data_IF_981154052531
#
_entry.id   IF_981154052531
#
_cell.length_a   1.000
_cell.length_b   1.000
_cell.length_c   1.000
_cell.angle_alpha   90.00
_cell.angle_beta   90.00
_cell.angle_gamma   90.00
#
_symmetry.space_group_name_H-M   'P 1'
#
loop_
_entity.id
_entity.type
_entity.pdbx_description
1 polymer ?
#
# COMPACT_ATOMS: atom_id res chain seq x y z
N UNK A 1 39.70 -19.24 28.91
CA UNK A 1 39.34 -19.93 30.52
C UNK A 1 39.61 -20.80 31.03
N UNK A 2 39.37 -22.12 30.21
CA UNK A 2 39.54 -23.21 29.94
C UNK A 2 41.34 -23.70 30.05
N UNK A 3 41.95 -22.99 30.41
CA UNK A 3 43.48 -23.32 29.74
C UNK A 3 43.94 -22.46 31.60
N UNK A 4 43.30 -21.71 31.83
CA UNK A 4 44.39 -21.17 33.19
C UNK A 4 44.03 -21.75 34.24
N UNK A 5 43.00 -23.04 34.02
CA UNK A 5 42.76 -23.78 35.24
C UNK A 5 43.41 -25.35 34.74
N UNK A 6 43.52 -25.49 33.91
CA UNK A 6 43.88 -26.48 33.10
C UNK A 6 44.83 -26.76 33.53
N UNK A 7 46.07 -26.02 33.21
CA UNK A 7 47.50 -25.71 33.32
C UNK A 7 47.89 -26.36 34.80
N UNK A 8 47.05 -25.83 35.54
CA UNK A 8 47.76 -25.93 37.24
C UNK A 8 47.62 -27.59 37.23
N UNK A 9 45.80 -27.83 37.38
CA UNK A 9 45.44 -28.93 37.65
C UNK A 9 46.15 -30.04 36.55
N UNK A 10 46.78 -30.13 35.20
CA UNK A 10 47.56 -30.83 34.41
C UNK A 10 49.22 -31.08 35.32
N UNK A 11 49.46 -30.15 35.67
CA UNK A 11 50.73 -29.80 36.27
C UNK A 11 50.69 -30.92 37.93
N UNK A 12 49.91 -30.68 38.50
CA UNK A 12 49.33 -31.29 39.68
C UNK A 12 49.07 -32.76 39.29
N UNK A 13 48.30 -33.16 38.75
CA UNK A 13 48.46 -34.46 37.74
C UNK A 13 49.60 -35.14 37.66
N UNK A 14 50.52 -34.35 36.80
CA UNK A 14 51.95 -35.08 36.54
C UNK A 14 52.88 -35.00 37.33
N UNK A 15 52.85 -34.28 38.26
CA UNK A 15 53.78 -34.11 39.96
C UNK A 15 53.57 -35.60 40.64
N UNK A 16 51.70 -35.72 40.54
CA UNK A 16 51.30 -37.00 41.33
C UNK A 16 51.40 -38.67 40.87
N UNK A 17 51.62 -38.48 39.49
CA UNK A 17 51.81 -39.59 38.43
C UNK A 17 52.84 -39.96 39.06
N UNK A 18 54.26 -38.65 38.93
CA UNK A 18 55.43 -39.10 39.29
C UNK A 18 56.21 -39.17 40.18
N UNK A 19 55.24 -38.55 41.64
CA UNK A 19 55.70 -39.39 43.19
C UNK A 19 55.22 -40.45 43.05
N UNK A 20 54.07 -41.35 42.64
CA UNK A 20 53.85 -42.38 42.66
C UNK A 20 54.84 -43.54 41.92
N UNK A 21 55.10 -43.00 40.63
CA UNK A 21 56.13 -43.87 40.06
C UNK A 21 57.56 -44.01 40.57
N UNK A 22 57.91 -43.04 41.14
CA UNK A 22 59.42 -42.80 42.04
C UNK A 22 58.65 -44.16 43.11
N UNK A 23 58.01 -43.55 43.69
CA UNK A 23 57.89 -44.85 44.92
C UNK A 23 57.65 -46.19 44.47
N UNK A 24 57.00 -46.42 43.66
CA UNK A 24 56.66 -47.52 43.13
C UNK A 24 57.98 -48.38 42.78
N UNK A 25 58.99 -47.53 41.94
CA UNK A 25 60.41 -47.88 41.66
C UNK A 25 61.39 -47.94 42.99
N UNK A 26 61.55 -47.76 44.07
CA UNK A 26 62.24 -48.39 45.27
C UNK A 26 62.64 -49.47 45.44
N UNK A 27 64.27 -49.90 45.17
CA UNK A 27 64.31 -51.75 45.07
C UNK A 27 64.28 -51.97 46.39
N UNK A 28 63.48 -52.60 46.82
CA UNK A 28 63.58 -53.21 48.22
C UNK A 28 64.60 -54.61 48.11
N UNK A 29 65.20 -54.83 47.23
CA UNK A 29 66.70 -55.85 47.14
C UNK A 29 67.54 -55.34 46.06
N UNK A 30 68.64 -55.39 46.38
CA UNK A 30 69.85 -55.69 45.95
C UNK A 30 69.96 -55.95 44.14
N UNK A 31 70.08 -54.74 43.20
CA UNK A 31 70.10 -55.02 41.94
C UNK A 31 69.61 -54.21 41.44
N UNK A 32 68.37 -53.07 41.36
CA UNK A 32 67.48 -52.53 40.48
C UNK A 32 68.40 -51.04 39.84
N UNK A 33 68.14 -50.67 38.75
CA UNK A 33 67.96 -49.29 38.12
C UNK A 33 67.66 -48.26 39.36
N UNK A 34 68.31 -47.15 38.67
CA UNK A 34 68.31 -45.86 40.05
C UNK A 34 66.76 -45.08 39.30
N UNK A 35 66.53 -45.44 40.00
CA UNK A 35 64.59 -44.94 39.91
C UNK A 35 64.70 -43.10 39.82
N UNK A 36 64.09 -42.75 39.05
CA UNK A 36 63.80 -41.36 38.47
C UNK A 36 63.56 -40.48 39.91
N UNK A 37 64.39 -39.32 39.99
CA UNK A 37 64.19 -38.86 41.28
C UNK A 37 62.92 -38.38 42.45
N UNK A 38 62.26 -37.87 43.30
CA UNK A 38 61.49 -38.02 43.83
C UNK A 38 61.06 -36.68 43.48
N UNK A 39 59.43 -35.83 42.71
CA UNK A 39 59.65 -34.46 43.10
C UNK A 39 59.33 -33.41 43.87
N UNK A 40 59.94 -32.52 43.96
CA UNK A 40 60.51 -32.22 45.45
C UNK A 40 58.67 -31.16 45.59
N UNK A 41 58.83 -31.59 46.80
CA UNK A 41 57.40 -30.50 47.67
C UNK A 41 57.52 -29.33 47.34
N UNK A 42 58.00 -28.22 46.72
CA UNK A 42 58.03 -27.31 46.62
C UNK A 42 57.29 -27.13 45.37
N UNK A 43 57.55 -28.16 44.43
CA UNK A 43 56.95 -28.06 42.97
C UNK A 43 55.32 -28.25 43.31
N UNK A 44 54.72 -29.32 44.12
CA UNK A 44 53.46 -29.02 44.68
C UNK A 44 52.70 -28.15 45.47
N UNK A 45 53.49 -27.05 46.13
CA UNK A 45 53.11 -26.05 46.25
C UNK A 45 52.80 -24.85 45.91
N UNK A 46 54.06 -24.87 45.05
CA UNK A 46 53.75 -23.88 43.77
C UNK A 46 52.38 -24.08 42.51
N UNK A 47 51.91 -25.25 42.25
CA UNK A 47 50.99 -25.69 41.80
C UNK A 47 49.70 -25.60 42.54
N UNK A 48 49.57 -25.59 43.47
CA UNK A 48 48.43 -25.23 44.37
C UNK A 48 47.89 -23.74 44.53
N UNK A 49 49.51 -23.42 44.61
CA UNK A 49 49.46 -21.97 45.11
C UNK A 49 49.07 -20.96 43.21
N UNK A 50 49.15 -21.28 42.51
CA UNK A 50 48.89 -21.20 41.47
C UNK A 50 47.50 -22.00 40.77
N UNK A 51 46.87 -23.20 41.51
CA UNK A 51 45.39 -23.23 41.01
C UNK A 51 44.49 -22.53 42.07
N UNK A 52 44.84 -21.64 43.42
CA UNK A 52 44.10 -20.86 44.28
C UNK A 52 44.05 -19.99 43.51
N UNK A 53 45.10 -18.92 42.78
CA UNK A 53 45.02 -18.03 41.96
C UNK A 53 44.40 -18.01 40.59
N UNK A 54 44.58 -19.03 39.98
CA UNK A 54 43.54 -19.11 38.58
C UNK A 54 41.85 -19.22 38.88
N UNK A 55 41.53 -20.12 40.58
CA UNK A 55 40.08 -19.95 41.63
C UNK A 55 39.97 -18.75 41.75
N UNK A 56 40.45 -17.17 42.00
CA UNK A 56 40.50 -16.15 42.31
C UNK A 56 39.96 -15.61 41.13
N UNK A 57 40.82 -15.66 40.41
CA UNK A 57 40.89 -15.03 39.01
C UNK A 57 39.87 -15.10 37.93
N UNK A 58 39.29 -16.46 38.04
CA UNK A 58 38.03 -16.77 37.69
C UNK A 58 36.81 -16.74 38.05
N UNK A 59 36.53 -16.56 39.70
CA UNK A 59 35.31 -16.22 39.93
C UNK A 59 35.29 -14.54 39.99
N UNK A 60 36.07 -13.70 40.09
CA UNK A 60 36.41 -12.36 39.80
C UNK A 60 35.95 -11.78 38.08
N UNK A 61 36.23 -13.04 37.25
CA UNK A 61 35.84 -12.80 36.10
C UNK A 61 33.90 -13.27 35.63
N UNK A 62 33.74 -14.72 36.61
CA UNK A 62 32.50 -15.06 36.37
C UNK A 62 31.31 -13.90 36.86
N UNK A 63 31.92 -13.60 38.37
CA UNK A 63 31.09 -11.57 38.30
C UNK A 63 30.77 -11.14 37.61
N UNK A 64 32.11 -10.34 36.88
CA UNK A 64 32.23 -9.79 35.93
C UNK A 64 31.40 -9.89 34.78
N UNK A 65 31.29 -11.19 34.00
CA UNK A 65 30.76 -11.92 32.69
C UNK A 65 28.95 -11.90 33.39
N UNK A 66 28.58 -12.11 34.12
CA UNK A 66 27.41 -11.44 34.50
C UNK A 66 26.92 -10.85 34.75
N UNK A 67 27.45 -9.66 35.30
CA UNK A 67 27.14 -8.17 34.95
C UNK A 67 27.58 -7.90 33.54
N UNK A 68 28.19 -8.43 32.95
CA UNK A 68 28.45 -7.81 31.42
C UNK A 68 26.46 -8.51 30.30
N UNK A 69 26.26 -9.69 30.82
CA UNK A 69 24.83 -10.14 30.40
C UNK A 69 24.20 -9.84 30.81
N UNK A 70 23.91 -9.28 32.10
CA UNK A 70 23.11 -8.29 32.37
C UNK A 70 22.67 -7.06 31.50
N UNK A 71 24.15 -6.28 31.40
CA UNK A 71 23.84 -5.29 30.33
C UNK A 71 23.59 -5.66 29.17
N UNK A 72 23.95 -6.51 28.43
CA UNK A 72 23.62 -6.62 27.31
C UNK A 72 22.58 -6.56 27.14
N UNK A 73 21.41 -7.60 28.40
CA UNK A 73 19.91 -8.06 28.27
C UNK A 73 19.12 -6.66 28.35
N UNK A 74 19.90 -5.40 29.06
CA UNK A 74 19.10 -4.47 29.22
C UNK A 74 19.58 -3.50 28.04
N UNK A 75 20.85 -3.81 26.87
CA UNK A 75 20.73 -3.01 25.77
C UNK A 75 20.01 -3.53 25.15
N UNK A 76 19.59 -4.64 24.86
CA UNK A 76 18.56 -5.44 23.91
C UNK A 76 17.30 -4.89 24.21
N UNK A 77 16.83 -4.69 25.27
CA UNK A 77 15.98 -4.28 25.47
C UNK A 77 15.47 -2.94 25.13
N UNK A 78 16.36 -1.95 25.54
CA UNK A 78 15.96 -0.98 25.13
C UNK A 78 16.09 -0.59 23.74
N UNK A 79 16.76 -1.71 22.44
CA UNK A 79 16.72 -1.57 21.30
C UNK A 79 15.22 -2.38 21.06
N UNK A 80 15.55 -3.33 21.66
CA UNK A 80 13.33 -3.06 21.09
C UNK A 80 12.79 -2.67 21.36
N UNK A 81 12.77 -1.63 22.44
CA UNK A 81 11.57 -0.61 22.89
C UNK A 81 11.80 0.67 21.68
N UNK A 82 12.98 0.79 21.44
CA UNK A 82 13.51 2.06 20.40
C UNK A 82 12.87 1.50 18.85
N UNK A 83 13.13 0.33 18.38
CA UNK A 83 12.42 0.17 17.35
C UNK A 83 11.09 -0.23 17.24
N UNK A 84 10.36 -0.42 18.38
CA UNK A 84 8.97 -0.43 18.82
C UNK A 84 8.62 1.29 18.57
N UNK A 85 9.09 2.19 19.11
CA UNK A 85 8.89 4.08 18.91
C UNK A 85 8.89 3.74 17.73
N UNK A 86 10.10 3.58 16.48
CA UNK A 86 10.53 4.24 15.13
C UNK A 86 9.69 3.53 14.41
N UNK A 87 8.57 1.97 14.95
CA UNK A 87 7.79 1.55 14.28
C UNK A 87 6.22 2.53 14.17
N UNK A 88 6.37 2.70 14.88
CA UNK A 88 4.85 3.43 15.84
C UNK A 88 5.07 5.26 14.90
N UNK A 89 5.99 5.68 14.73
CA UNK A 89 6.38 7.07 14.33
C UNK A 89 6.05 7.30 12.93
N UNK A 90 7.06 5.70 11.99
CA UNK A 90 6.60 6.00 10.97
C UNK A 90 5.34 5.01 10.64
N UNK A 91 4.48 4.58 11.06
CA UNK A 91 3.18 4.52 11.00
C UNK A 91 2.61 5.92 11.47
N UNK A 92 2.17 6.13 11.98
CA UNK A 92 1.98 8.16 12.11
C UNK A 92 2.56 8.75 10.87
N UNK A 93 3.57 9.13 10.57
CA UNK A 93 3.87 9.26 9.40
C UNK A 93 3.00 9.46 8.35
N UNK A 94 2.87 7.64 8.10
CA UNK A 94 2.20 7.10 6.97
C UNK A 94 0.19 7.66 6.84
N UNK A 95 -0.22 7.47 8.25
CA UNK A 95 -1.73 7.68 8.42
C UNK A 95 -1.50 9.33 8.17
N UNK A 96 -0.38 9.99 8.71
CA UNK A 96 -0.81 11.69 8.58
C UNK A 96 -0.89 12.07 7.24
N UNK A 97 -0.18 11.35 6.36
CA UNK A 97 0.50 11.42 4.95
C UNK A 97 -0.68 11.18 4.10
N UNK A 98 -1.76 10.06 4.33
CA UNK A 98 -2.21 9.72 3.82
C UNK A 98 -3.78 11.21 4.16
N UNK A 99 -3.97 11.55 5.61
CA UNK A 99 -4.93 12.56 5.70
C UNK A 99 -4.57 13.41 5.10
N UNK A 100 -3.65 13.89 4.91
CA UNK A 100 -2.87 15.06 3.73
C UNK A 100 -3.37 15.11 3.11
N UNK A 101 -2.90 13.96 2.04
CA UNK A 101 -3.49 13.46 0.36
C UNK A 101 -4.99 13.32 0.31
N UNK A 102 -5.76 13.22 1.01
CA UNK A 102 -7.56 13.31 0.76
C UNK A 102 -7.47 14.75 1.29
N UNK A 103 -7.47 15.18 1.91
CA UNK A 103 -7.29 16.49 2.45
C UNK A 103 -7.16 17.87 1.28
N UNK A 104 -6.08 17.35 0.61
CA UNK A 104 -5.95 17.79 -0.85
C UNK A 104 -7.05 17.89 -1.87
N UNK A 105 -7.05 16.53 -2.22
CA UNK A 105 -7.93 16.30 -2.80
C UNK A 105 -9.24 17.16 -2.66
N UNK A 106 -9.92 16.93 -1.55
CA UNK A 106 -11.20 17.29 -1.38
C UNK A 106 -11.09 19.32 -1.50
N UNK A 107 -10.10 19.11 -1.21
CA UNK A 107 -9.97 20.77 -1.40
C UNK A 107 -9.80 20.89 -2.75
N UNK A 108 -9.13 20.50 -3.77
CA UNK A 108 -9.18 20.34 -5.36
C UNK A 108 -10.11 20.49 -5.52
N UNK A 109 -10.85 19.17 -5.43
CA UNK A 109 -12.81 18.92 -5.61
C UNK A 109 -13.49 20.01 -5.34
N UNK A 110 -13.71 20.99 -4.42
CA UNK A 110 -14.14 22.02 -3.98
C UNK A 110 -13.91 23.34 -4.35
N UNK A 111 -12.39 23.20 -5.07
CA UNK A 111 -12.01 24.08 -6.27
C UNK A 111 -13.10 24.32 -7.67
N UNK A 112 -12.72 23.03 -7.92
CA UNK A 112 -13.28 22.36 -8.78
C UNK A 112 -14.80 22.99 -9.10
N UNK A 113 -15.38 22.11 -7.97
CA UNK A 113 -16.89 22.23 -8.10
C UNK A 113 -17.73 23.91 -7.87
N UNK A 114 -16.77 24.89 -7.73
CA UNK A 114 -16.85 26.37 -7.35
C UNK A 114 -16.47 26.84 -9.06
N UNK A 115 -15.50 26.54 -9.52
CA UNK A 115 -15.30 26.57 -11.01
C UNK A 115 -16.31 26.37 -11.68
N UNK A 116 -16.76 25.46 -11.78
CA UNK A 116 -18.12 24.86 -12.50
C UNK A 116 -19.07 25.08 -11.68
N UNK A 117 -19.26 25.77 -10.96
CA UNK A 117 -21.01 26.52 -10.59
C UNK A 117 -21.07 26.90 -11.08
N UNK A 118 -22.92 26.38 -11.77
CA UNK A 118 -23.85 27.06 -12.50
C UNK A 118 -24.19 28.23 -11.76
N UNK A 119 -24.21 29.45 -12.24
CA UNK A 119 -25.34 30.06 -11.73
C UNK A 119 -26.81 29.67 -11.01
N UNK A 120 -27.33 30.10 -10.13
CA UNK A 120 -28.44 29.62 -9.40
C UNK A 120 -29.65 30.16 -10.42
N UNK A 121 -29.85 31.30 -10.89
CA UNK A 121 -30.78 31.64 -12.08
C UNK A 121 -31.01 31.34 -13.43
N UNK A 122 -29.62 30.66 -13.71
CA UNK A 122 -29.97 29.81 -14.94
C UNK A 122 -30.27 28.41 -14.97
N UNK A 123 -29.93 27.55 -13.39
CA UNK A 123 -30.30 26.48 -13.27
C UNK A 123 -32.03 26.45 -12.83
N UNK A 124 -32.34 27.53 -12.35
CA UNK A 124 -34.20 27.87 -12.33
C UNK A 124 -34.38 28.11 -13.20
N UNK A 125 -33.87 28.54 -14.15
CA UNK A 125 -34.17 29.60 -15.83
C UNK A 125 -34.79 27.72 -16.53
N UNK A 126 -33.55 27.19 -16.50
CA UNK A 126 -33.46 25.93 -17.40
C UNK A 126 -34.47 24.59 -16.52
N UNK A 127 -34.30 24.62 -15.06
CA UNK A 127 -35.94 23.58 -14.54
C UNK A 127 -36.59 24.01 -14.84
N UNK A 128 -37.44 25.26 -14.91
CA UNK A 128 -38.61 25.67 -15.26
C UNK A 128 -39.17 25.40 -16.45
N UNK A 129 -38.10 25.76 -17.58
CA UNK A 129 -38.00 24.81 -18.90
C UNK A 129 -38.62 23.67 -19.44
N UNK A 130 -37.55 22.60 -18.48
CA UNK A 130 -37.72 21.14 -18.44
C UNK A 130 -38.79 20.83 -17.82
N UNK A 131 -39.57 21.40 -16.74
CA UNK A 131 -40.52 21.56 -15.81
C UNK A 131 -41.73 20.81 -17.16
N UNK A 132 -41.66 21.80 -18.43
CA UNK A 132 -42.98 21.64 -19.14
C UNK A 132 -42.88 20.33 -20.06
N UNK A 133 -41.82 19.84 -20.05
CA UNK A 133 -41.16 18.40 -20.84
C UNK A 133 -41.16 17.04 -19.84
N UNK A 134 -40.79 17.87 -18.60
CA UNK A 134 -40.52 16.45 -17.54
C UNK A 134 -41.74 16.04 -16.85
N UNK A 135 -42.53 17.34 -16.58
CA UNK A 135 -43.82 16.91 -15.33
C UNK A 135 -44.97 15.96 -16.70
N UNK A 136 -45.59 14.90 -15.57
CA UNK A 136 -46.52 14.08 -16.16
C UNK A 136 -48.25 15.09 -15.75
N UNK A 137 -48.77 15.37 -16.39
CA UNK A 137 -49.83 16.26 -16.09
C UNK A 137 -50.64 15.72 -14.74
N UNK A 138 -50.55 16.42 -13.41
CA UNK A 138 -51.97 16.13 -12.47
C UNK A 138 -52.90 16.14 -13.33
N UNK A 139 -54.03 14.85 -13.28
CA UNK A 139 -55.33 15.18 -13.69
C UNK A 139 -55.31 15.04 -15.10
N UNK A 140 -55.45 14.30 -16.19
CA UNK A 140 -56.14 14.82 -17.37
C UNK A 140 -57.49 14.95 -17.42
N UNK A 141 -57.79 16.30 -17.24
CA UNK A 141 -59.88 15.89 -17.22
C UNK A 141 -59.84 15.28 -18.52
N UNK A 142 -60.99 14.85 -18.53
CA UNK A 142 -61.29 13.83 -19.45
C UNK A 142 -61.80 14.68 -21.00
N UNK A 143 -61.45 14.28 -21.92
CA UNK A 143 -61.61 15.09 -22.95
C UNK A 143 -63.07 15.57 -23.80
N UNK A 144 -64.32 14.61 -22.85
CA UNK A 144 -65.62 15.24 -22.90
C UNK A 144 -66.06 15.98 -21.68
N UNK A 145 -65.35 16.71 -21.10
CA UNK A 145 -65.62 17.67 -19.82
C UNK A 145 -65.71 19.09 -20.34
N UNK A 146 -66.71 19.25 -20.03
CA UNK A 146 -67.18 21.17 -20.55
C UNK A 146 -65.83 22.02 -20.23
N UNK A 147 -65.39 22.66 -21.32
CA UNK A 147 -64.46 23.74 -20.96
C UNK A 147 -64.57 24.71 -19.77
N UNK A 148 -65.51 24.94 -18.74
CA UNK A 148 -65.67 26.04 -17.74
C UNK A 148 -65.16 25.37 -16.72
N UNK A 149 -64.23 24.42 -16.23
CA UNK A 149 -64.24 23.87 -14.73
C UNK A 149 -62.76 24.13 -14.15
N UNK A 150 -61.82 25.06 -14.83
CA UNK A 150 -60.78 25.58 -14.27
C UNK A 150 -60.75 27.32 -14.43
N UNK A 151 -61.27 28.59 -13.75
CA UNK A 151 -61.15 29.58 -14.01
C UNK A 151 -59.86 29.80 -13.18
N UNK A 152 -59.10 30.18 -13.99
CA UNK A 152 -58.00 31.18 -13.19
C UNK A 152 -56.27 30.48 -13.51
N UNK A 153 -56.51 28.78 -14.20
CA UNK A 153 -55.11 28.62 -14.12
C UNK A 153 -54.86 28.19 -15.62
N UNK A 154 -53.32 28.62 -15.74
CA UNK A 154 -53.50 28.02 -17.42
C UNK A 154 -53.21 26.70 -17.39
N UNK A 155 -53.54 26.14 -18.42
CA UNK A 155 -53.70 24.71 -18.91
C UNK A 155 -52.22 24.74 -18.91
N UNK A 156 -52.15 23.88 -18.50
CA UNK A 156 -50.57 22.99 -18.59
C UNK A 156 -50.04 22.61 -19.90
N UNK A 157 -49.07 23.12 -20.63
CA UNK A 157 -48.82 22.89 -21.88
C UNK A 157 -47.86 21.57 -21.95
N UNK A 158 -48.28 20.37 -22.45
CA UNK A 158 -48.32 19.42 -21.76
C UNK A 158 -46.99 19.45 -23.66
N UNK A 159 -45.71 18.56 -23.28
CA UNK A 159 -45.38 18.67 -24.53
C UNK A 159 -44.80 17.05 -24.47
N UNK A 160 -44.61 16.41 -25.33
CA UNK A 160 -44.18 14.74 -25.36
C UNK A 160 -42.76 14.32 -24.75
N UNK A 161 -42.59 13.44 -24.41
CA UNK A 161 -40.94 13.13 -23.84
C UNK A 161 -40.03 13.10 -25.31
N UNK A 162 -40.81 13.00 -26.55
CA UNK A 162 -39.57 12.87 -27.49
C UNK A 162 -40.48 14.08 -28.13
N UNK A 163 -39.67 14.26 -29.24
CA UNK A 163 -40.08 15.31 -30.55
C UNK A 163 -40.91 14.67 -31.09
N UNK A 164 -42.10 15.02 -31.56
CA UNK A 164 -43.35 14.47 -32.44
C UNK A 164 -42.75 14.38 -34.19
N UNK A 165 -43.36 13.66 -34.76
CA UNK A 165 -42.98 13.51 -36.13
C UNK A 165 -43.24 14.57 -37.08
N UNK A 166 -44.39 15.67 -36.55
CA UNK A 166 -44.65 17.09 -37.01
C UNK A 166 -43.47 17.94 -36.83
N UNK A 167 -42.73 17.99 -35.93
CA UNK A 167 -41.67 18.97 -34.93
C UNK A 167 -40.65 18.36 -35.42
N UNK A 168 -40.22 17.12 -35.82
CA UNK A 168 -38.93 16.60 -36.56
C UNK A 168 -39.62 17.36 -37.91
N UNK A 169 -40.57 17.09 -39.12
CA UNK A 169 -40.55 17.42 -40.49
C UNK A 169 -41.15 18.64 -40.30
N UNK A 170 -41.01 19.32 -39.55
CA UNK A 170 -41.20 21.23 -39.78
C UNK A 170 -39.46 21.36 -38.97
N UNK A 171 -38.54 20.75 -38.64
CA UNK A 171 -37.53 21.31 -38.17
C UNK A 171 -36.62 21.71 -39.14
N UNK A 172 -35.28 22.29 -38.87
CA UNK A 172 -34.48 23.01 -40.11
C UNK A 172 -34.40 21.86 -41.49
N UNK A 173 -33.83 20.48 -40.45
CA UNK A 173 -33.35 19.58 -40.97
C UNK A 173 -34.05 19.06 -42.18
N UNK A 174 -35.35 19.33 -42.17
CA UNK A 174 -36.22 18.80 -43.53
C UNK A 174 -36.58 19.92 -44.11
N UNK A 175 -36.38 21.06 -43.82
CA UNK A 175 -36.23 22.68 -44.46
C UNK A 175 -35.47 22.85 -46.08
N UNK A 176 -34.56 22.09 -45.22
CA UNK A 176 -32.87 21.89 -46.38
C UNK A 176 -33.28 20.98 -47.41
N UNK A 177 -32.73 21.28 -48.34
CA UNK A 177 -33.50 20.45 -50.00
C UNK A 177 -33.16 19.07 -49.47
N UNK A 178 -34.08 18.17 -49.92
CA UNK A 178 -33.53 16.60 -49.51
C UNK A 178 -32.24 16.09 -50.05
N UNK A 179 -31.71 15.46 -49.24
CA UNK A 179 -30.36 14.67 -49.50
C UNK A 179 -30.47 14.11 -50.79
N UNK A 180 -29.88 14.23 -51.94
CA UNK A 180 -29.64 13.77 -52.96
C UNK A 180 -30.25 12.55 -53.82
N UNK A 181 -29.86 11.77 -54.58
CA UNK A 181 -30.46 10.31 -54.88
C UNK A 181 -29.15 9.83 -54.33
N UNK A 182 -29.28 8.65 -53.98
CA UNK A 182 -27.72 7.98 -52.58
C UNK A 182 -26.63 8.06 -53.47
N UNK A 183 -25.46 9.11 -53.00
CA UNK A 183 -24.46 8.78 -53.51
C UNK A 183 -24.03 10.27 -54.45
N UNK A 184 -25.35 11.37 -54.12
CA UNK A 184 -25.14 13.01 -54.13
C UNK A 184 -24.48 13.42 -53.13
N UNK A 185 -23.23 13.77 -53.56
CA UNK A 185 -22.60 14.89 -52.26
C UNK A 185 -23.42 16.15 -52.51
N UNK A 186 -24.01 16.80 -51.87
CA UNK A 186 -24.18 18.10 -51.84
C UNK A 186 -23.57 18.94 -50.36
N UNK A 187 -22.46 19.58 -51.15
CA UNK A 187 -21.63 20.81 -50.15
C UNK A 187 -22.32 21.61 -49.65
N UNK A 188 -22.82 21.26 -47.81
CA UNK A 188 -23.22 22.36 -47.19
C UNK A 188 -22.78 23.74 -47.38
N UNK A 189 -23.42 24.53 -48.01
CA UNK A 189 -23.06 25.76 -47.88
C UNK A 189 -22.30 26.51 -46.64
N UNK A 190 -21.24 26.91 -46.63
CA UNK A 190 -20.31 27.47 -45.45
C UNK A 190 -21.25 28.85 -45.21
N UNK A 191 -21.75 28.70 -44.04
CA UNK A 191 -22.05 30.48 -43.19
C UNK A 191 -21.12 31.34 -43.41
N UNK A 192 -21.55 32.49 -44.00
CA UNK A 192 -20.57 33.62 -43.99
C UNK A 192 -20.27 33.79 -42.81
N UNK A 193 -18.64 33.95 -42.91
CA UNK A 193 -17.73 33.89 -41.97
C UNK A 193 -17.71 34.73 -41.19
N UNK A 194 -17.47 34.42 -39.85
CA UNK A 194 -17.52 35.19 -38.63
C UNK A 194 -15.87 35.76 -38.65
N UNK A 195 -15.98 37.12 -38.30
CA UNK A 195 -14.56 37.80 -38.90
C UNK A 195 -13.28 37.59 -37.29
N UNK A 196 -12.26 38.19 -38.29
CA UNK A 196 -10.86 36.98 -37.96
C UNK A 196 -10.37 36.79 -36.60
N UNK A 197 -9.88 35.38 -36.35
CA UNK A 197 -9.10 35.08 -35.64
C UNK A 197 -8.15 35.42 -35.03
N UNK A 198 -7.92 35.35 -33.65
CA UNK A 198 -6.60 35.65 -33.53
C UNK A 198 -5.53 34.71 -33.17
N UNK A 199 -3.93 34.91 -33.51
CA UNK A 199 -2.98 34.06 -34.31
C UNK A 199 -2.75 32.80 -33.89
N UNK A 200 -2.83 31.90 -33.95
CA UNK A 200 -2.06 30.56 -33.39
C UNK A 200 -0.53 30.79 -33.76
N UNK A 201 -0.16 30.43 -32.86
CA UNK A 201 1.57 30.20 -32.94
C UNK A 201 1.29 28.26 -33.16
N UNK A 202 2.61 28.04 -34.20
CA UNK A 202 2.81 26.68 -34.69
C UNK A 202 3.39 25.68 -33.50
N UNK A 203 3.04 24.36 -33.28
CA UNK A 203 3.86 22.94 -33.45
C UNK A 203 3.09 22.20 -33.43
N UNK A 204 3.12 21.32 -34.52
CA UNK A 204 3.70 20.23 -34.56
C UNK A 204 3.40 19.20 -33.57
N UNK A 205 2.61 17.50 -34.06
CA UNK A 205 2.46 17.14 -35.03
C UNK A 205 1.79 15.67 -34.68
N UNK A 206 1.25 15.16 -35.65
CA UNK A 206 0.58 13.92 -35.83
C UNK A 206 0.27 13.05 -35.10
N UNK A 207 -1.22 12.50 -35.06
CA UNK A 207 -1.64 11.22 -34.52
C UNK A 207 -3.22 11.01 -35.54
N UNK A 208 -3.01 10.14 -36.27
CA UNK A 208 -4.90 9.52 -36.68
C UNK A 208 -5.76 9.04 -35.48
N UNK A 209 -6.95 10.13 -35.40
CA UNK A 209 -8.38 8.98 -34.99
C UNK A 209 -8.30 8.69 -33.46
N UNK A 210 -8.52 10.21 -32.31
CA UNK A 210 -8.96 9.67 -31.52
C UNK A 210 -10.40 10.10 -30.99
N UNK A 211 -11.57 9.47 -31.26
CA UNK A 211 -12.61 9.93 -30.61
C UNK A 211 -12.89 9.48 -29.31
N UNK A 212 -13.05 10.42 -28.33
CA UNK A 212 -13.46 10.15 -27.08
C UNK A 212 -14.69 9.06 -26.45
N UNK A 213 -15.49 8.83 -27.60
CA UNK A 213 -16.43 8.02 -27.17
C UNK A 213 -16.72 6.75 -27.84
N UNK A 214 -15.35 6.22 -28.12
CA UNK A 214 -15.78 4.83 -29.08
C UNK A 214 -15.39 3.80 -28.04
N UNK A 215 -16.10 3.27 -27.31
CA UNK A 215 -15.94 1.95 -26.84
C UNK A 215 -15.63 0.58 -27.95
N UNK A 216 -14.71 0.51 -27.89
CA UNK A 216 -13.61 -0.90 -28.53
C UNK A 216 -14.43 -2.12 -27.89
N UNK A 217 -15.70 -2.16 -28.32
CA UNK A 217 -15.86 -4.26 -28.25
C UNK A 217 -15.03 -4.79 -28.65
N UNK A 218 -13.94 -5.70 -28.25
CA UNK A 218 -13.21 -5.87 -28.56
C UNK A 218 -13.59 -7.67 -28.26
N UNK A 219 -14.03 -8.30 -29.20
CA UNK A 219 -13.95 -10.23 -29.38
C UNK A 219 -12.94 -10.73 -28.68
N UNK A 220 -12.46 -10.87 -27.36
CA UNK A 220 -11.61 -12.09 -27.14
C UNK A 220 -12.55 -12.93 -26.75
N UNK A 221 -12.25 -13.71 -27.50
CA UNK A 221 -12.60 -15.28 -26.76
C UNK A 221 -11.93 -15.70 -25.47
N UNK A 222 -12.73 -15.72 -24.08
CA UNK A 222 -12.10 -15.87 -22.80
C UNK A 222 -12.77 -17.02 -22.89
N UNK A 223 -12.08 -18.47 -23.21
CA UNK A 223 -12.70 -19.85 -22.45
C UNK A 223 -12.82 -19.70 -21.17
N UNK A 224 -13.86 -19.57 -20.45
CA UNK A 224 -14.13 -20.19 -19.01
C UNK A 224 -14.42 -21.28 -18.51
N UNK A 225 -13.07 -21.69 -18.54
CA UNK A 225 -13.33 -22.84 -17.55
C UNK A 225 -13.23 -22.93 -16.34
N UNK A 226 -14.84 -23.13 -16.28
CA UNK A 226 -15.39 -22.85 -14.49
C UNK A 226 -15.26 -24.32 -13.93
N UNK A 227 -14.28 -24.60 -13.35
CA UNK A 227 -14.08 -25.58 -12.50
C UNK A 227 -14.85 -25.76 -10.87
N UNK A 228 -16.35 -26.06 -11.15
CA UNK A 228 -17.28 -25.60 -9.86
C UNK A 228 -17.16 -27.45 -9.53
N UNK A 229 -16.20 -27.05 -8.41
CA UNK A 229 -16.24 -28.38 -7.13
C UNK A 229 -17.49 -28.12 -6.46
N UNK A 230 -18.33 -29.02 -6.65
CA UNK A 230 -19.88 -29.22 -5.95
C UNK A 230 -19.66 -30.26 -5.02
N UNK A 231 -18.40 -30.39 -4.25
CA UNK A 231 -18.14 -31.41 -2.75
C UNK A 231 -19.17 -30.69 -1.97
N UNK A 232 -20.38 -30.60 -1.04
CA UNK A 232 -20.57 -30.05 0.22
C UNK A 232 -20.49 -30.95 1.41
N UNK A 233 -19.68 -31.20 1.85
CA UNK A 233 -19.56 -32.70 3.09
C UNK A 233 -19.07 -31.45 4.14
N UNK A 234 -19.59 -30.80 4.69
CA UNK A 234 -19.61 -30.69 6.12
C UNK A 234 -20.88 -29.76 6.39
#
# INVERSE_FOLDING_TARGET
MTDTLNVPLNTLTQLSTALFQSLSSQPHTHGGRQGEPPPPVSAFLSAETALVHALVETAAHQRRQHHINKLVSEISKLDARWREIVEKIEQGRKELESVVREGEERVEGIKKAKEAAIPYPELLAYAQSLSAFTSAPPNMPDPNAPLSAVHGAPVPLFFPPFPNEEKMRRGRLNVEKPLGRLGESHSVKREPAPSPSPKQKANARDRPGAHPYRHEIRAQQTEFDLDLDLNPDL
#
